data_IF_254393696916
#
_entry.id   IF_254393696916
#
_cell.length_a   1.000
_cell.length_b   1.000
_cell.length_c   1.000
_cell.angle_alpha   90.00
_cell.angle_beta   90.00
_cell.angle_gamma   90.00
#
_symmetry.space_group_name_H-M   'P 1'
#
loop_
_entity.id
_entity.type
_entity.pdbx_description
1 polymer ?
#
# COMPACT_ATOMS: atom_id res chain seq x y z
N UNK A 1 10.34 -1.11 -33.71
CA UNK A 1 11.22 -1.19 -35.14
C UNK A 1 10.74 -2.21 -35.70
N UNK A 2 10.71 -3.60 -35.00
CA UNK A 2 9.94 -5.08 -35.96
C UNK A 2 8.92 -4.93 -36.33
N UNK A 3 7.61 -4.29 -35.73
CA UNK A 3 6.82 -4.45 -36.86
C UNK A 3 6.55 -3.01 -37.77
N UNK A 4 7.53 -2.18 -37.90
CA UNK A 4 7.69 -1.26 -38.44
C UNK A 4 8.43 -1.27 -39.86
N UNK A 5 8.95 -2.46 -40.17
CA UNK A 5 9.99 -2.46 -41.03
C UNK A 5 9.30 -3.79 -41.55
N UNK A 6 8.31 -4.51 -41.28
CA UNK A 6 7.76 -6.10 -41.50
C UNK A 6 7.78 -6.05 -42.91
N UNK A 7 8.07 -7.19 -43.67
CA UNK A 7 7.66 -7.41 -44.99
C UNK A 7 8.95 -6.17 -46.00
N UNK A 8 9.69 -5.69 -45.42
CA UNK A 8 10.53 -4.38 -46.24
C UNK A 8 12.07 -4.87 -46.18
N UNK A 9 12.55 -5.92 -45.35
CA UNK A 9 13.59 -6.09 -45.00
C UNK A 9 14.79 -6.89 -45.86
N UNK A 10 13.54 -7.62 -46.92
CA UNK A 10 13.74 -8.54 -47.73
C UNK A 10 14.33 -9.94 -47.23
N UNK A 11 14.28 -10.35 -46.02
CA UNK A 11 14.65 -10.84 -44.64
C UNK A 11 13.18 -11.84 -43.87
N UNK A 12 12.37 -12.00 -44.38
CA UNK A 12 11.28 -13.06 -43.50
C UNK A 12 11.92 -13.60 -42.75
N UNK A 13 12.48 -14.15 -42.31
CA UNK A 13 13.25 -15.04 -41.71
C UNK A 13 13.45 -14.31 -40.23
N UNK A 14 14.45 -13.37 -40.57
CA UNK A 14 14.73 -12.90 -39.83
C UNK A 14 13.78 -11.58 -38.80
N UNK A 15 12.66 -11.15 -39.74
CA UNK A 15 12.07 -10.33 -39.23
C UNK A 15 10.97 -11.36 -38.37
N UNK A 16 10.54 -12.64 -38.87
CA UNK A 16 10.00 -13.34 -37.46
C UNK A 16 10.39 -13.61 -36.37
N UNK A 17 11.94 -13.48 -36.52
CA UNK A 17 12.92 -13.95 -35.10
C UNK A 17 12.70 -12.52 -34.60
N UNK A 18 12.59 -11.71 -35.16
CA UNK A 18 12.91 -10.27 -34.66
C UNK A 18 11.07 -9.99 -33.57
N UNK A 19 10.33 -10.50 -34.25
CA UNK A 19 9.00 -10.51 -33.95
C UNK A 19 8.54 -11.82 -32.36
N UNK A 20 8.99 -12.64 -33.21
CA UNK A 20 9.17 -13.68 -31.90
C UNK A 20 9.84 -13.56 -30.54
N UNK A 21 11.43 -12.81 -30.55
CA UNK A 21 11.56 -12.53 -29.60
C UNK A 21 11.12 -11.35 -28.71
N UNK A 22 10.90 -10.24 -29.42
CA UNK A 22 9.82 -9.15 -29.01
C UNK A 22 8.47 -9.60 -27.63
N UNK A 23 7.58 -10.72 -28.05
CA UNK A 23 6.63 -11.11 -28.41
C UNK A 23 7.25 -11.89 -26.79
N UNK A 24 8.40 -12.72 -27.21
CA UNK A 24 8.62 -13.65 -26.05
C UNK A 24 8.87 -12.80 -25.00
N UNK A 25 9.86 -11.39 -25.01
CA UNK A 25 10.17 -10.83 -23.50
C UNK A 25 8.95 -9.97 -22.98
N UNK A 26 8.08 -9.55 -23.93
CA UNK A 26 7.04 -9.15 -23.15
C UNK A 26 5.83 -9.89 -22.52
N UNK A 27 5.99 -11.19 -22.64
CA UNK A 27 5.25 -12.47 -21.83
C UNK A 27 6.17 -12.36 -21.23
N UNK A 28 7.31 -13.04 -20.96
CA UNK A 28 8.17 -13.14 -19.69
C UNK A 28 8.02 -12.16 -18.63
N UNK A 29 8.34 -10.56 -19.47
CA UNK A 29 7.21 -9.71 -18.35
C UNK A 29 6.51 -9.93 -17.51
N UNK A 30 5.42 -9.90 -18.57
CA UNK A 30 4.24 -9.96 -17.63
C UNK A 30 3.96 -11.30 -16.76
N UNK A 31 4.39 -12.51 -17.07
CA UNK A 31 5.08 -13.47 -15.91
C UNK A 31 5.69 -13.14 -15.21
N UNK A 32 7.00 -12.53 -15.18
CA UNK A 32 7.39 -12.20 -13.90
C UNK A 32 7.25 -11.06 -12.95
N UNK A 33 7.12 -9.85 -13.53
CA UNK A 33 6.53 -8.58 -12.80
C UNK A 33 5.02 -8.24 -12.19
N UNK A 34 4.08 -9.18 -12.37
CA UNK A 34 2.93 -8.77 -12.18
C UNK A 34 2.39 -10.39 -11.85
N UNK A 35 2.09 -10.40 -10.41
CA UNK A 35 1.24 -11.07 -9.57
C UNK A 35 0.21 -12.15 -10.21
N UNK A 36 0.22 -13.55 -9.99
CA UNK A 36 -1.09 -14.07 -10.88
C UNK A 36 -2.84 -13.44 -10.85
N UNK A 37 -2.73 -12.85 -9.81
CA UNK A 37 -3.83 -12.02 -8.67
C UNK A 37 -3.68 -10.53 -9.33
N UNK A 38 -2.79 -9.69 -10.16
CA UNK A 38 -2.68 -8.57 -10.85
C UNK A 38 -1.82 -7.78 -10.04
N UNK A 39 -1.13 -8.07 -9.05
CA UNK A 39 -0.36 -7.37 -7.78
C UNK A 39 0.87 -7.07 -8.77
N UNK A 40 1.51 -5.59 -8.63
CA UNK A 40 2.47 -4.94 -9.33
C UNK A 40 3.85 -5.79 -8.60
N UNK A 41 4.62 -6.28 -9.27
CA UNK A 41 6.48 -6.64 -7.80
C UNK A 41 7.00 -5.81 -8.14
N UNK A 42 6.78 -4.69 -9.07
CA UNK A 42 7.78 -3.51 -8.53
C UNK A 42 7.41 -2.33 -8.45
N UNK A 43 5.98 -1.93 -7.81
CA UNK A 43 5.11 -1.32 -6.73
C UNK A 43 4.46 -0.31 -8.57
N UNK A 44 3.77 0.69 -8.36
CA UNK A 44 2.45 1.43 -9.02
C UNK A 44 3.44 2.42 -10.09
N UNK A 45 4.67 2.77 -10.06
CA UNK A 45 5.37 3.14 -11.01
C UNK A 45 5.89 2.43 -12.12
N UNK A 46 7.26 2.00 -11.97
CA UNK A 46 7.64 0.59 -12.58
C UNK A 46 6.41 -0.02 -13.48
N UNK A 47 5.52 -0.84 -12.77
CA UNK A 47 4.87 -1.63 -13.23
C UNK A 47 3.78 -1.31 -14.37
N UNK A 48 3.57 0.42 -14.01
CA UNK A 48 2.70 0.99 -15.17
C UNK A 48 3.71 1.80 -16.26
N UNK A 49 5.09 2.11 -16.08
CA UNK A 49 6.33 2.44 -17.36
C UNK A 49 6.36 1.15 -17.98
N UNK A 50 6.51 -0.14 -17.57
CA UNK A 50 6.36 -0.96 -18.30
C UNK A 50 5.11 -1.43 -19.25
N UNK A 51 4.04 -0.81 -18.57
CA UNK A 51 2.66 -1.37 -19.16
C UNK A 51 2.17 -0.15 -20.25
N UNK A 52 3.04 0.83 -20.05
CA UNK A 52 2.69 1.89 -21.05
C UNK A 52 3.69 1.73 -22.01
N UNK A 53 4.89 0.97 -22.14
CA UNK A 53 5.73 1.20 -23.02
C UNK A 53 4.98 -0.15 -24.59
N UNK A 54 4.21 -1.35 -22.98
CA UNK A 54 3.83 -2.32 -24.11
C UNK A 54 2.26 -1.57 -24.64
N UNK A 55 1.51 -0.38 -24.54
CA UNK A 55 0.21 -0.10 -25.20
C UNK A 55 0.22 -0.29 -26.60
N UNK A 56 1.14 0.77 -27.17
CA UNK A 56 1.14 0.96 -28.56
C UNK A 56 1.38 -0.14 -29.89
N UNK A 57 2.80 -1.01 -29.09
CA UNK A 57 3.15 -2.55 -29.85
C UNK A 57 2.10 -3.42 -29.69
N UNK A 58 1.40 -3.82 -28.29
CA UNK A 58 0.16 -4.82 -28.37
C UNK A 58 -1.11 -4.02 -29.37
N UNK A 59 -1.46 -3.10 -29.28
CA UNK A 59 -2.39 -2.46 -29.99
C UNK A 59 -2.12 -2.50 -31.72
N UNK A 60 -0.41 -2.10 -32.17
CA UNK A 60 -0.50 -2.60 -33.33
C UNK A 60 -0.24 -3.63 -33.91
N UNK A 61 0.32 -4.59 -32.82
CA UNK A 61 0.20 -6.53 -33.22
C UNK A 61 -1.44 -7.20 -33.06
N UNK A 62 -2.12 -6.57 -32.62
CA UNK A 62 -3.56 -6.78 -32.44
C UNK A 62 -4.54 -6.46 -33.91
N UNK A 63 -4.17 -4.83 -34.29
CA UNK A 63 -4.71 -4.90 -35.21
C UNK A 63 -4.17 -4.96 -36.85
N UNK A 64 -3.01 -5.68 -36.79
CA UNK A 64 -2.52 -6.62 -37.92
C UNK A 64 -2.52 -7.57 -38.04
N UNK A 65 -3.62 -8.22 -36.82
CA UNK A 65 -4.04 -9.75 -37.22
C UNK A 65 -2.85 -10.35 -36.46
N UNK A 66 -2.07 -10.09 -35.38
CA UNK A 66 -0.79 -10.92 -35.03
C UNK A 66 -1.52 -11.13 -33.69
N UNK A 67 -0.61 -11.68 -32.18
CA UNK A 67 -1.18 -12.54 -31.38
C UNK A 67 -1.90 -11.11 -30.95
N UNK A 68 -3.30 -11.27 -30.07
CA UNK A 68 -3.40 -10.91 -28.90
C UNK A 68 -2.95 -10.55 -27.51
N UNK A 69 -2.03 -9.75 -27.41
CA UNK A 69 -1.52 -9.57 -25.86
C UNK A 69 -2.77 -9.45 -24.82
N UNK A 70 -3.60 -8.89 -25.29
CA UNK A 70 -4.56 -8.41 -24.22
C UNK A 70 -5.30 -10.00 -23.70
N UNK A 71 -4.88 -10.71 -24.40
CA UNK A 71 -5.98 -11.92 -23.78
C UNK A 71 -4.51 -12.78 -22.48
N UNK A 72 -3.66 -12.00 -22.34
CA UNK A 72 -2.79 -12.47 -21.06
C UNK A 72 -3.42 -12.24 -19.83
N UNK A 73 -3.52 -13.57 -19.05
CA UNK A 73 -4.39 -12.99 -17.77
C UNK A 73 -4.17 -12.50 -16.86
N UNK A 74 -2.71 -12.07 -16.35
CA UNK A 74 -2.15 -11.11 -15.51
C UNK A 74 -2.66 -9.76 -15.88
N UNK A 75 -2.24 -9.63 -17.33
CA UNK A 75 -2.43 -8.19 -18.17
C UNK A 75 -4.17 -7.65 -17.45
N UNK A 76 -4.97 -8.87 -17.92
CA UNK A 76 -6.36 -8.42 -17.27
C UNK A 76 -6.71 -8.43 -15.90
N UNK A 77 -5.66 -8.96 -15.03
CA UNK A 77 -5.49 -8.45 -13.56
C UNK A 77 -5.35 -7.72 -13.08
N UNK A 78 -3.37 -6.73 -13.26
CA UNK A 78 -3.13 -6.14 -13.03
C UNK A 78 -4.25 -4.72 -12.76
N UNK A 79 -5.07 -4.77 -13.32
CA UNK A 79 -5.81 -3.18 -13.04
C UNK A 79 -6.77 -2.94 -11.99
N UNK A 80 -6.55 -4.04 -11.15
CA UNK A 80 -7.21 -4.28 -9.93
C UNK A 80 -6.49 -3.87 -8.54
N UNK A 81 -4.80 -4.03 -9.16
CA UNK A 81 -4.01 -3.29 -8.16
C UNK A 81 -3.94 -2.03 -7.83
N UNK A 82 -4.10 -0.94 -9.48
CA UNK A 82 -3.99 -0.07 -9.25
C UNK A 82 -5.13 0.47 -8.57
N UNK A 83 -6.46 0.12 -8.76
CA UNK A 83 -7.78 0.61 -8.08
C UNK A 83 -7.30 0.19 -6.99
N UNK A 84 -6.99 -1.02 -6.30
CA UNK A 84 -7.17 -0.35 -4.26
C UNK A 84 -6.25 0.24 -4.07
N UNK A 85 -4.74 0.24 -4.84
CA UNK A 85 -3.59 1.36 -3.98
C UNK A 85 -4.30 2.18 -4.72
N UNK A 86 -5.05 3.07 -5.15
CA UNK A 86 -5.40 4.12 -5.27
C UNK A 86 -5.67 5.07 -4.18
N UNK A 87 -4.83 6.08 -3.89
CA UNK A 87 -4.63 6.17 -2.47
C UNK A 87 -6.32 7.76 -2.17
N UNK A 88 -7.03 7.36 -1.32
CA UNK A 88 -7.83 8.43 -0.75
C UNK A 88 -7.56 9.69 -1.33
N UNK A 89 -8.21 10.67 -1.42
CA UNK A 89 -8.04 11.88 -2.03
C UNK A 89 -7.84 12.29 -3.38
N UNK A 90 -7.67 10.73 -4.01
CA UNK A 90 -7.97 11.27 -5.60
C UNK A 90 -6.55 11.51 -6.50
N UNK A 91 -5.84 11.57 -5.51
CA UNK A 91 -4.21 12.52 -5.66
C UNK A 91 -3.56 11.18 -6.62
N UNK A 92 -3.12 10.62 -6.04
CA UNK A 92 -2.00 9.12 -6.70
C UNK A 92 -2.35 7.77 -5.87
N UNK A 93 -1.25 6.59 -6.03
CA UNK A 93 -0.88 5.52 -5.85
C UNK A 93 -0.39 5.58 -4.64
N UNK A 94 -0.15 4.44 -3.48
CA UNK A 94 0.58 4.12 -2.91
C UNK A 94 2.39 4.08 -3.69
N UNK A 95 3.43 4.53 -2.38
CA UNK A 95 4.39 4.74 -2.91
C UNK A 95 5.55 3.30 -2.59
N UNK A 96 5.25 2.32 -1.85
CA UNK A 96 6.00 1.21 -1.67
C UNK A 96 6.97 0.86 -3.10
N UNK A 97 8.27 0.09 -2.42
CA UNK A 97 9.24 -0.43 -3.57
C UNK A 97 9.90 1.18 -4.21
N UNK A 98 10.82 0.80 -5.10
CA UNK A 98 11.28 2.23 -5.89
C UNK A 98 10.25 3.47 -6.53
N UNK A 99 9.68 3.44 -5.96
CA UNK A 99 8.06 4.45 -6.65
C UNK A 99 7.86 5.82 -6.02
N UNK A 100 7.57 6.94 -6.44
CA UNK A 100 6.94 7.95 -5.91
C UNK A 100 5.36 7.15 -5.68
N UNK A 101 4.58 8.86 -5.39
CA UNK A 101 3.40 8.55 -5.36
C UNK A 101 2.86 9.24 -7.04
N UNK A 102 2.91 8.03 -7.41
CA UNK A 102 2.67 7.88 -9.12
C UNK A 102 2.74 7.37 -9.70
N UNK A 103 2.09 6.65 -10.95
CA UNK A 103 1.71 5.82 -11.92
C UNK A 103 1.50 6.68 -13.65
N UNK A 104 2.08 5.75 -14.37
CA UNK A 104 1.54 5.78 -15.53
C UNK A 104 -0.02 5.28 -16.15
N UNK A 105 -0.82 6.46 -15.96
CA UNK A 105 -1.92 5.99 -16.09
C UNK A 105 -2.85 6.26 -17.60
N UNK A 106 -2.43 7.14 -18.19
CA UNK A 106 -2.79 7.45 -19.93
C UNK A 106 -3.34 5.89 -20.08
N UNK A 107 -2.40 4.64 -20.16
CA UNK A 107 -3.26 3.44 -20.29
C UNK A 107 -4.15 2.77 -19.87
N UNK A 108 -4.79 3.17 -18.95
CA UNK A 108 -5.91 2.57 -18.05
C UNK A 108 -7.41 3.19 -19.10
N UNK A 109 -7.27 4.30 -20.10
CA UNK A 109 -8.13 4.51 -21.14
C UNK A 109 -8.17 2.99 -22.28
N UNK A 110 -7.12 3.31 -22.30
CA UNK A 110 -6.90 1.78 -23.58
C UNK A 110 -7.48 -0.01 -22.73
N UNK A 111 -7.03 0.23 -21.87
CA UNK A 111 -7.89 -1.13 -20.96
C UNK A 111 -9.16 -1.21 -20.64
N UNK A 112 -9.76 -0.24 -20.32
CA UNK A 112 -11.10 0.34 -19.87
C UNK A 112 -11.69 0.03 -21.22
N UNK A 113 -11.40 0.40 -22.31
CA UNK A 113 -12.13 0.11 -23.62
C UNK A 113 -11.62 -1.29 -24.14
N UNK A 114 -10.30 -1.95 -24.03
CA UNK A 114 -9.80 -3.32 -24.14
C UNK A 114 -10.95 -4.26 -23.55
N UNK A 115 -11.18 -4.00 -21.97
CA UNK A 115 -11.61 -4.78 -21.02
C UNK A 115 -12.92 -4.50 -21.14
N UNK A 116 -13.65 -3.66 -21.43
CA UNK A 116 -15.41 -2.96 -21.34
C UNK A 116 -15.31 -2.99 -19.87
N UNK A 117 -14.50 -2.30 -18.83
CA UNK A 117 -14.01 -1.86 -17.32
C UNK A 117 -14.52 -0.23 -16.91
N UNK A 118 -15.88 0.03 -17.33
CA UNK A 118 -16.17 1.19 -16.76
C UNK A 118 -15.46 2.08 -15.54
N UNK A 119 -14.77 0.77 -14.78
CA UNK A 119 -14.10 1.14 -13.17
C UNK A 119 -12.54 1.99 -13.31
N UNK A 120 -11.91 1.39 -14.48
CA UNK A 120 -11.14 1.84 -15.34
C UNK A 120 -11.13 3.52 -16.26
N UNK A 121 -12.25 3.26 -16.24
CA UNK A 121 -12.28 5.15 -16.77
C UNK A 121 -12.42 5.99 -15.74
N UNK A 122 -13.19 5.50 -14.42
CA UNK A 122 -13.96 6.27 -13.33
C UNK A 122 -12.15 6.87 -12.65
N UNK A 123 -11.53 5.76 -12.66
CA UNK A 123 -9.84 5.51 -11.86
C UNK A 123 -9.21 6.65 -12.94
N UNK A 124 -8.93 6.49 -14.18
CA UNK A 124 -8.76 7.69 -14.90
C UNK A 124 -9.08 8.83 -14.28
N UNK A 125 -10.69 9.05 -14.67
CA UNK A 125 -11.17 10.60 -14.63
C UNK A 125 -10.96 11.15 -12.91
N UNK A 126 -10.77 10.04 -12.51
CA UNK A 126 -10.48 10.74 -10.54
C UNK A 126 -9.08 11.45 -10.66
N UNK A 127 -8.27 10.16 -11.03
CA UNK A 127 -6.43 10.35 -11.13
C UNK A 127 -6.06 11.57 -11.82
N UNK A 128 -6.36 11.49 -13.09
CA UNK A 128 -5.95 12.30 -14.28
C UNK A 128 -6.59 12.78 -15.09
N UNK A 129 -8.05 12.42 -15.27
CA UNK A 129 -9.16 13.54 -15.65
C UNK A 129 -9.68 14.29 -15.28
N UNK A 130 -9.03 14.77 -14.33
CA UNK A 130 -9.16 16.37 -13.31
C UNK A 130 -7.57 17.05 -13.29
N UNK A 131 -8.10 18.57 -12.79
CA UNK A 131 -6.74 19.32 -12.33
C UNK A 131 -7.00 19.47 -11.37
N UNK A 132 -6.24 18.68 -10.44
CA UNK A 132 -6.04 18.97 -9.11
C UNK A 132 -4.94 20.13 -8.09
N UNK A 133 -4.19 19.83 -9.62
CA UNK A 133 -2.81 21.24 -9.75
C UNK A 133 -2.98 22.27 -10.57
N UNK A 134 -2.41 23.48 -9.80
CA UNK A 134 -2.43 24.49 -11.03
C UNK A 134 -1.68 23.91 -11.98
N UNK A 135 -0.55 23.28 -11.92
CA UNK A 135 0.69 22.95 -12.82
C UNK A 135 0.38 21.58 -13.52
N UNK A 136 -0.69 20.68 -12.97
CA UNK A 136 -1.45 19.81 -14.11
C UNK A 136 -1.32 19.81 -15.46
N UNK A 137 -1.29 19.56 -16.05
CA UNK A 137 -2.03 19.56 -18.27
C UNK A 137 -3.47 18.36 -17.88
N UNK A 138 -4.60 18.76 -18.51
CA UNK A 138 -5.32 17.97 -18.44
C UNK A 138 -5.43 16.75 -19.10
N UNK A 139 -5.21 15.61 -18.59
CA UNK A 139 -5.18 13.97 -18.60
C UNK A 139 -3.63 13.79 -17.89
N UNK A 140 -3.09 14.72 -17.22
CA UNK A 140 -1.32 14.70 -17.14
C UNK A 140 -1.90 14.59 -15.55
N UNK A 141 -1.05 13.25 -14.64
CA UNK A 141 -0.80 13.46 -13.30
C UNK A 141 0.33 14.37 -13.27
N UNK A 142 1.01 14.84 -12.19
CA UNK A 142 2.17 15.50 -11.62
C UNK A 142 3.11 15.26 -12.26
N UNK A 143 3.70 13.57 -12.99
CA UNK A 143 4.91 13.09 -13.36
C UNK A 143 4.39 12.06 -14.36
N UNK A 144 3.46 12.50 -15.47
CA UNK A 144 4.10 11.79 -16.78
C UNK A 144 5.01 12.46 -17.31
N UNK A 145 6.51 12.58 -17.61
CA UNK A 145 7.13 12.44 -18.10
C UNK A 145 7.25 12.22 -19.77
N UNK A 146 5.92 11.81 -20.22
CA UNK A 146 5.32 10.63 -21.14
C UNK A 146 4.42 11.26 -21.88
N UNK A 147 4.05 11.29 -23.24
CA UNK A 147 2.87 12.02 -24.00
C UNK A 147 1.75 10.96 -23.71
N UNK A 148 0.51 11.70 -23.25
CA UNK A 148 -0.63 11.48 -22.79
C UNK A 148 -1.99 11.46 -24.00
N UNK A 149 -1.64 12.88 -25.08
CA UNK A 149 -2.62 12.98 -25.81
C UNK A 149 -2.98 12.38 -26.66
N UNK A 150 -2.15 11.56 -27.14
CA UNK A 150 -2.54 10.24 -28.50
C UNK A 150 -3.77 8.97 -27.22
N UNK A 151 -2.93 9.30 -26.06
CA UNK A 151 -4.35 8.21 -25.59
C UNK A 151 -5.85 8.62 -24.86
N UNK A 152 -5.64 9.71 -24.92
CA UNK A 152 -6.87 10.40 -24.58
C UNK A 152 -7.72 10.41 -26.17
N UNK A 153 -6.91 10.95 -27.10
CA UNK A 153 -7.42 10.89 -28.60
C UNK A 153 -8.16 9.71 -28.88
N UNK A 154 -7.23 8.89 -28.73
CA UNK A 154 -7.48 7.34 -29.26
C UNK A 154 -8.47 6.91 -28.61
N UNK A 155 -8.52 6.86 -27.34
CA UNK A 155 -9.07 5.94 -26.34
C UNK A 155 -10.43 6.59 -25.45
N UNK A 156 -10.55 7.76 -25.33
CA UNK A 156 -11.22 8.60 -24.26
C UNK A 156 -12.92 7.92 -24.65
N UNK A 157 -12.92 8.92 -25.83
CA UNK A 157 -14.03 8.50 -26.73
C UNK A 157 -14.72 6.98 -26.87
N UNK A 158 -13.71 5.94 -26.97
CA UNK A 158 -13.83 4.51 -26.90
C UNK A 158 -14.45 3.86 -25.81
N UNK A 159 -13.88 4.25 -24.60
CA UNK A 159 -13.81 3.41 -23.15
C UNK A 159 -15.27 3.53 -22.92
N UNK A 160 -15.77 2.74 -21.89
CA UNK A 160 -16.95 2.80 -21.30
C UNK A 160 -17.58 3.95 -20.38
N UNK A 161 -18.79 4.26 -20.14
CA UNK A 161 -18.97 5.14 -19.54
C UNK A 161 -18.55 5.05 -18.08
N UNK A 162 -17.66 6.14 -17.47
CA UNK A 162 -17.19 5.38 -16.05
C UNK A 162 -18.23 5.10 -15.15
N UNK A 163 -18.13 4.08 -13.83
CA UNK A 163 -18.67 4.01 -12.84
C UNK A 163 -18.17 3.75 -11.22
N UNK A 164 -18.37 4.08 -10.48
CA UNK A 164 -17.16 3.97 -9.32
C UNK A 164 -17.20 2.84 -8.80
N UNK A 165 -16.26 2.32 -8.35
CA UNK A 165 -15.99 0.92 -7.51
C UNK A 165 -17.32 0.69 -6.41
N UNK A 166 -17.70 2.18 -5.96
CA UNK A 166 -19.34 1.36 -5.18
C UNK A 166 -19.79 1.42 -5.81
N UNK A 167 -20.13 2.19 -7.30
CA UNK A 167 -21.80 1.85 -7.94
C UNK A 167 -21.69 0.41 -8.62
N UNK A 168 -20.05 -0.15 -8.77
CA UNK A 168 -20.24 -1.84 -9.04
C UNK A 168 -19.89 -2.80 -7.69
N UNK A 169 -20.45 -2.19 -6.54
CA UNK A 169 -20.05 -3.01 -5.44
C UNK A 169 -19.28 -3.66 -5.23
N UNK A 170 -17.83 -2.60 -5.27
CA UNK A 170 -16.71 -4.31 -5.38
C UNK A 170 -15.95 -4.03 -3.92
N UNK A 171 -15.59 -5.27 -3.30
CA UNK A 171 -14.80 -4.92 -2.01
C UNK A 171 -14.11 -4.06 -1.51
N UNK A 172 -14.30 -4.10 -0.09
CA UNK A 172 -13.32 -3.09 0.05
C UNK A 172 -12.10 -3.49 0.32
N UNK A 173 -11.43 -4.86 0.51
CA UNK A 173 -10.18 -5.22 0.27
C UNK A 173 -10.07 -6.25 -0.29
N UNK A 174 -8.81 -6.30 -0.61
CA UNK A 174 -7.83 -7.11 -1.52
C UNK A 174 -6.91 -8.10 -1.60
N UNK A 175 -6.35 -9.29 -1.81
CA UNK A 175 -5.20 -9.39 -1.57
C UNK A 175 -4.64 -10.01 -2.65
N UNK A 176 -3.15 -9.52 -2.43
CA UNK A 176 -2.34 -9.80 -4.03
C UNK A 176 -1.26 -10.75 -3.46
N UNK A 177 -1.36 -11.78 -3.11
CA UNK A 177 -0.75 -12.89 -3.05
C UNK A 177 0.73 -13.32 -2.98
N UNK A 178 1.05 -12.97 -3.90
CA UNK A 178 2.47 -13.11 -4.93
C UNK A 178 3.12 -11.33 -4.20
N UNK A 179 2.67 -10.35 -4.49
CA UNK A 179 3.25 -9.02 -4.46
C UNK A 179 3.08 -9.03 -2.59
N UNK A 180 2.15 -10.23 -1.82
CA UNK A 180 2.45 -10.06 -0.55
C UNK A 180 1.68 -9.00 0.15
N UNK A 181 0.86 -8.88 -0.85
CA UNK A 181 -0.01 -7.04 -0.62
C UNK A 181 -1.46 -7.45 -0.25
N UNK A 182 -2.18 -6.41 1.13
CA UNK A 182 -3.59 -6.63 1.28
C UNK A 182 -3.57 -4.88 1.67
N UNK A 183 -4.53 -4.68 0.48
CA UNK A 183 -5.18 -3.57 0.77
C UNK A 183 -6.13 -3.41 1.12
N UNK A 184 -6.91 -2.48 1.81
CA UNK A 184 -7.92 -2.43 3.05
C UNK A 184 -8.81 -0.87 3.26
N UNK A 185 -9.68 -0.91 2.37
CA UNK A 185 -10.28 0.68 2.04
C UNK A 185 -11.64 0.88 2.59
N UNK A 186 -12.05 2.00 3.60
CA UNK A 186 -13.64 2.36 3.91
C UNK A 186 -14.49 2.35 2.65
N UNK A 187 -13.91 2.92 1.66
CA UNK A 187 -14.66 3.56 0.76
C UNK A 187 -13.43 3.34 -0.27
N UNK A 188 -14.79 4.19 -1.62
CA UNK A 188 -13.28 5.03 -2.60
C UNK A 188 -13.88 6.70 -2.73
N UNK A 189 -14.49 6.96 -2.33
CA UNK A 189 -14.32 8.35 -1.57
C UNK A 189 -13.12 9.04 -1.79
N UNK A 190 -13.30 10.39 -1.73
CA UNK A 190 -12.00 11.63 -1.79
C UNK A 190 -11.93 11.47 -0.12
N UNK A 191 -12.81 11.52 0.77
CA UNK A 191 -12.18 11.12 2.45
C UNK A 191 -12.29 10.63 2.79
N UNK A 192 -12.22 9.08 2.08
CA UNK A 192 -12.07 7.76 2.39
C UNK A 192 -11.05 7.50 3.48
N UNK A 193 -10.41 6.39 3.53
CA UNK A 193 -9.31 5.82 4.17
C UNK A 193 -8.71 4.24 3.38
N UNK A 194 -7.71 4.49 3.35
CA UNK A 194 -6.67 3.35 2.71
C UNK A 194 -5.85 2.71 3.78
N UNK A 195 -5.91 1.58 4.40
CA UNK A 195 -4.48 0.69 4.76
C UNK A 195 -4.26 -0.32 3.99
N UNK A 196 -2.98 -0.40 3.60
CA UNK A 196 -1.51 -1.00 3.11
C UNK A 196 -0.94 -1.85 3.71
N UNK A 197 -0.70 -3.19 3.36
CA UNK A 197 0.06 -4.01 4.37
C UNK A 197 0.61 -5.02 3.52
N UNK A 198 1.83 -4.61 3.43
CA UNK A 198 3.26 -5.81 2.82
C UNK A 198 4.32 -6.25 3.48
N UNK A 199 3.91 -7.94 3.11
CA UNK A 199 5.06 -8.72 3.77
C UNK A 199 5.10 -9.69 2.68
N UNK A 200 7.12 -9.74 2.24
CA UNK A 200 7.42 -10.61 1.38
C UNK A 200 6.94 -9.81 -0.33
N UNK A 201 7.41 -11.17 -0.97
CA UNK A 201 6.92 -10.38 -2.45
C UNK A 201 7.80 -9.55 -2.91
N UNK A 202 9.26 -8.77 -2.81
CA UNK A 202 10.05 -8.36 -2.84
C UNK A 202 11.07 -9.61 -3.62
N UNK A 203 11.13 -9.82 -4.90
CA UNK A 203 12.14 -10.12 -5.61
C UNK A 203 13.47 -10.25 -5.60
N UNK A 204 14.49 -11.09 -5.37
CA UNK A 204 15.99 -10.39 -5.16
C UNK A 204 16.51 -9.53 -5.96
N UNK A 205 15.99 -9.62 -7.55
CA UNK A 205 16.33 -8.53 -8.16
C UNK A 205 15.34 -8.04 -8.57
N UNK A 206 15.05 -6.51 -8.72
CA UNK A 206 13.74 -5.69 -9.00
C UNK A 206 14.11 -4.39 -8.15
N UNK A 207 12.75 -3.93 -7.82
CA UNK A 207 12.55 -2.24 -7.12
C UNK A 207 12.13 -2.92 -6.29
N UNK A 208 12.02 -4.16 -5.00
CA UNK A 208 11.69 -4.46 -4.11
C UNK A 208 12.86 -3.91 -2.45
N UNK A 209 12.32 -3.28 -1.64
CA UNK A 209 12.87 -2.98 -0.36
C UNK A 209 12.76 -4.19 0.73
N UNK A 210 13.27 -3.56 1.88
CA UNK A 210 13.34 -4.30 3.23
C UNK A 210 12.49 -4.27 4.23
N UNK A 211 11.29 -3.93 3.33
CA UNK A 211 9.47 -3.67 4.09
C UNK A 211 8.75 -4.78 4.34
N UNK A 212 9.07 -6.10 4.79
CA UNK A 212 8.36 -6.71 5.26
C UNK A 212 7.33 -6.53 6.17
N UNK A 213 6.13 -6.89 6.75
CA UNK A 213 5.62 -6.23 7.59
C UNK A 213 5.44 -4.61 7.53
N UNK A 214 5.93 -3.90 6.53
CA UNK A 214 5.40 -2.65 6.20
C UNK A 214 4.11 -2.93 6.56
N UNK A 215 3.03 -1.24 6.95
CA UNK A 215 1.90 -0.77 6.64
C UNK A 215 1.79 0.64 6.39
N UNK A 216 1.25 1.13 5.22
CA UNK A 216 0.61 2.57 5.35
C UNK A 216 -0.53 2.32 5.76
N UNK A 217 -1.16 4.03 6.49
CA UNK A 217 -2.39 4.26 6.24
C UNK A 217 -2.77 5.69 5.70
N UNK A 218 -3.92 5.87 5.04
CA UNK A 218 -4.36 7.22 4.10
C UNK A 218 -5.51 7.32 4.90
N UNK A 219 -5.91 8.89 4.96
CA UNK A 219 -6.74 9.39 5.18
C UNK A 219 -6.98 10.47 4.36
N UNK A 220 -8.18 10.86 3.38
CA UNK A 220 -8.57 11.70 2.41
C UNK A 220 -6.92 11.80 2.12
N UNK A 221 -6.76 13.11 1.30
CA UNK A 221 -5.51 14.09 1.14
C UNK A 221 -3.88 13.31 1.84
N UNK A 222 -4.49 13.11 3.15
CA UNK A 222 -2.99 12.66 3.62
C UNK A 222 -2.59 11.14 4.05
N UNK A 223 -1.08 11.14 4.15
CA UNK A 223 -0.22 9.68 4.44
C UNK A 223 0.18 9.83 6.15
N UNK A 224 -1.23 8.81 7.04
CA UNK A 224 -0.99 9.55 8.56
C UNK A 224 0.23 8.26 8.78
N UNK A 225 0.99 7.32 7.75
CA UNK A 225 1.46 6.52 8.02
C UNK A 225 2.13 6.31 6.73
N UNK A 226 3.09 6.82 5.95
CA UNK A 226 3.37 6.58 4.56
C UNK A 226 4.71 5.76 5.01
N UNK A 227 5.40 5.40 3.57
CA UNK A 227 6.31 4.87 3.22
C UNK A 227 7.76 5.91 2.54
N UNK A 228 8.50 5.58 2.99
CA UNK A 228 10.10 7.14 2.58
C UNK A 228 10.10 6.60 1.03
N UNK A 229 9.38 5.26 0.54
CA UNK A 229 9.76 5.37 -1.29
C UNK A 229 10.34 5.45 -1.85
N UNK A 230 10.85 5.46 -3.18
CA UNK A 230 12.56 5.95 -3.76
C UNK A 230 13.56 6.25 -3.15
N UNK A 231 14.11 5.33 -2.40
CA UNK A 231 15.93 5.26 -1.75
C UNK A 231 15.91 4.96 -0.69
N UNK A 232 14.80 4.83 0.30
CA UNK A 232 14.48 4.39 1.29
C UNK A 232 14.44 2.97 1.25
N UNK A 233 15.79 1.96 0.95
CA UNK A 233 15.78 0.28 1.05
C UNK A 233 15.71 -0.53 2.37
N UNK A 234 16.11 0.12 3.22
CA UNK A 234 15.84 -0.60 4.42
C UNK A 234 15.35 -0.54 5.92
N UNK A 235 15.25 -1.46 6.64
CA UNK A 235 13.82 -1.82 7.40
C UNK A 235 13.15 -0.50 7.99
N UNK A 236 14.48 0.16 8.73
CA UNK A 236 14.07 1.86 9.53
C UNK A 236 13.53 2.76 8.48
N UNK A 237 13.66 2.62 7.73
CA UNK A 237 12.98 3.55 6.59
C UNK A 237 11.43 2.94 6.10
N UNK A 238 11.31 2.34 6.79
CA UNK A 238 9.79 1.96 6.55
C UNK A 238 8.53 1.55 7.92
N UNK A 239 7.50 1.21 7.72
CA UNK A 239 6.92 1.55 9.12
C UNK A 239 6.65 -0.50 9.40
N UNK A 240 8.13 -0.36 10.08
CA UNK A 240 8.32 -1.67 10.72
C UNK A 240 8.51 -2.17 12.44
N UNK A 241 9.43 -3.51 12.46
CA UNK A 241 9.83 -3.62 14.13
C UNK A 241 11.39 -3.49 13.89
N UNK A 242 12.43 -3.03 14.97
CA UNK A 242 13.62 -2.86 14.42
C UNK A 242 13.97 -4.29 15.87
N UNK A 243 14.77 -5.17 15.31
CA UNK A 243 15.46 -6.06 16.77
C UNK A 243 16.76 -5.52 16.87
N UNK A 244 17.02 -5.37 17.89
CA UNK A 244 18.29 -4.07 18.70
C UNK A 244 18.99 -3.46 18.21
N UNK A 245 17.84 -2.81 17.54
CA UNK A 245 18.08 -1.64 16.52
C UNK A 245 18.55 -2.40 14.71
N UNK A 246 18.00 -3.19 14.85
CA UNK A 246 18.73 -4.21 13.30
C UNK A 246 17.73 -4.07 12.91
N UNK A 247 17.52 -4.26 10.85
CA UNK A 247 16.82 -4.23 10.39
C UNK A 247 16.43 -5.79 9.55
N UNK A 248 15.63 -6.18 8.74
CA UNK A 248 15.80 -7.53 8.25
C UNK A 248 17.11 -7.31 7.58
N UNK A 249 17.37 -8.76 7.28
CA UNK A 249 18.71 -8.50 5.79
C UNK A 249 18.31 -9.72 5.03
N UNK A 250 17.42 -10.31 5.08
CA UNK A 250 17.05 -10.96 3.63
C UNK A 250 15.95 -10.47 3.22
N UNK A 251 15.32 -10.74 1.48
CA UNK A 251 14.77 -9.96 1.18
C UNK A 251 13.70 -11.76 0.84
N UNK A 252 12.27 -11.59 0.27
CA UNK A 252 11.70 -12.92 -0.06
C UNK A 252 10.76 -12.48 -1.09
N UNK A 253 11.08 -13.42 -2.26
CA UNK A 253 10.67 -13.53 -3.39
C UNK A 253 8.76 -13.94 -3.63
N UNK A 254 8.55 -14.48 -2.46
CA UNK A 254 7.31 -14.56 -2.29
C UNK A 254 6.42 -14.32 -1.34
N UNK A 255 5.28 -13.41 -1.46
CA UNK A 255 4.47 -12.95 -0.59
C UNK A 255 4.21 -13.64 0.79
N UNK A 256 3.50 -13.66 1.69
CA UNK A 256 4.52 -13.81 3.09
C UNK A 256 2.77 -13.52 4.09
N UNK A 257 1.69 -13.19 3.43
CA UNK A 257 0.55 -13.05 3.85
C UNK A 257 -0.27 -14.35 4.22
N UNK A 258 -0.22 -14.83 5.84
CA UNK A 258 -0.70 -15.96 5.96
C UNK A 258 -1.79 -16.26 7.10
N UNK A 259 -2.12 -14.89 6.68
CA UNK A 259 -3.87 -15.00 7.13
C UNK A 259 -4.67 -13.46 6.05
N UNK A 260 -5.66 -14.10 5.87
CA UNK A 260 -6.44 -13.06 5.09
C UNK A 260 -8.34 -13.24 5.64
N UNK A 261 -9.00 -11.93 5.92
CA UNK A 261 -10.40 -12.12 6.07
C UNK A 261 -10.94 -11.02 5.92
N UNK A 262 -11.16 -10.74 4.09
CA UNK A 262 -12.05 -9.83 4.25
C UNK A 262 -13.66 -9.74 4.15
N UNK A 263 -13.79 -9.47 6.23
CA UNK A 263 -14.90 -9.29 6.87
C UNK A 263 -15.44 -7.72 6.18
N UNK A 264 -16.93 -7.87 6.34
CA UNK A 264 -17.52 -6.70 5.91
C UNK A 264 -17.32 -5.54 6.91
N UNK A 265 -17.78 -5.68 8.13
CA UNK A 265 -16.86 -4.63 9.11
C UNK A 265 -15.70 -4.36 9.71
N UNK A 266 -14.60 -5.23 9.52
CA UNK A 266 -13.40 -5.23 9.28
C UNK A 266 -12.58 -6.34 8.61
N UNK A 267 -11.62 -5.68 8.14
CA UNK A 267 -10.66 -6.68 7.62
C UNK A 267 -9.53 -7.36 8.24
N UNK A 268 -8.99 -8.59 8.34
CA UNK A 268 -7.78 -9.14 9.31
C UNK A 268 -7.02 -9.45 8.26
N UNK A 269 -5.73 -8.67 8.32
CA UNK A 269 -4.85 -9.92 8.07
C UNK A 269 -3.39 -9.78 8.44
N UNK A 270 -2.43 -10.81 8.43
CA UNK A 270 -1.40 -11.46 9.09
C UNK A 270 0.05 -11.56 8.00
N UNK A 271 1.32 -10.89 8.07
CA UNK A 271 2.17 -11.40 7.61
C UNK A 271 3.14 -12.05 8.37
N UNK A 272 4.42 -13.05 8.01
CA UNK A 272 5.56 -13.35 8.95
C UNK A 272 6.67 -12.96 8.22
N UNK A 273 7.59 -12.24 9.07
CA UNK A 273 8.76 -11.55 8.84
C UNK A 273 9.94 -11.84 9.94
N UNK A 274 9.83 -13.00 10.50
CA UNK A 274 10.96 -13.27 11.68
C UNK A 274 12.15 -13.74 10.97
N UNK A 275 11.90 -14.93 10.29
CA UNK A 275 13.17 -15.46 9.24
C UNK A 275 14.29 -14.23 8.47
N UNK A 276 13.37 -13.45 7.94
CA UNK A 276 14.21 -11.99 7.08
C UNK A 276 14.95 -11.17 8.18
N UNK A 277 14.85 -11.47 9.58
CA UNK A 277 16.19 -10.57 10.06
C UNK A 277 17.20 -11.32 10.39
N UNK A 278 17.34 -12.36 9.87
CA UNK A 278 18.28 -13.64 9.89
C UNK A 278 19.46 -13.32 11.37
N UNK A 279 18.04 -13.33 12.23
CA UNK A 279 18.96 -13.12 13.83
C UNK A 279 18.42 -14.66 14.09
N UNK A 280 19.58 -15.06 14.67
CA UNK A 280 19.12 -16.45 15.45
C UNK A 280 18.43 -16.33 17.12
N UNK A 281 18.39 -14.65 17.66
CA UNK A 281 17.32 -14.85 18.66
C UNK A 281 16.07 -14.56 18.14
N UNK A 282 15.66 -13.96 17.41
CA UNK A 282 14.27 -13.53 17.31
C UNK A 282 13.73 -14.74 16.26
N UNK A 283 12.96 -15.51 17.18
CA UNK A 283 12.20 -16.94 16.75
C UNK A 283 10.99 -16.10 15.95
N UNK A 284 10.07 -15.11 16.16
CA UNK A 284 9.01 -15.47 15.36
C UNK A 284 9.20 -13.69 15.26
N UNK A 285 8.66 -13.16 14.00
CA UNK A 285 7.76 -11.73 14.24
C UNK A 285 6.65 -12.01 13.01
N UNK A 286 5.94 -11.51 13.68
CA UNK A 286 4.03 -12.37 12.71
C UNK A 286 3.84 -10.85 13.31
N UNK A 287 3.23 -9.79 12.09
CA UNK A 287 2.64 -8.51 12.29
C UNK A 287 1.12 -9.19 11.67
N UNK A 288 0.29 -8.72 12.65
CA UNK A 288 -1.49 -8.90 12.64
C UNK A 288 -2.08 -7.24 12.19
N UNK A 289 -2.46 -7.07 11.39
CA UNK A 289 -3.96 -6.15 11.61
C UNK A 289 -5.10 -6.51 11.02
N UNK A 290 -6.41 -5.61 11.75
CA UNK A 290 -7.34 -5.47 11.76
C UNK A 290 -7.83 -3.84 11.35
N UNK A 291 -8.30 -3.65 10.17
CA UNK A 291 -8.46 -2.44 9.77
C UNK A 291 -10.20 -2.31 9.58
N UNK A 292 -10.80 -1.75 10.08
CA UNK A 292 -12.37 -1.52 10.59
C UNK A 292 -12.51 -0.54 9.30
N UNK A 293 -14.03 -0.84 8.57
CA UNK A 293 -14.43 -0.14 7.37
C UNK A 293 -15.74 0.54 8.00
N UNK A 294 -15.29 0.99 9.20
CA UNK A 294 -16.52 2.22 9.32
C UNK A 294 -16.32 3.41 8.51
N UNK A 295 -17.38 3.83 7.91
CA UNK A 295 -17.48 5.22 7.25
C UNK A 295 -17.42 6.39 8.29
N UNK A 296 -18.12 6.84 9.08
CA UNK A 296 -17.62 7.72 9.91
C UNK A 296 -16.08 7.78 11.05
N UNK A 297 -15.90 6.67 11.14
CA UNK A 297 -14.56 6.44 12.07
C UNK A 297 -13.84 5.62 11.89
N UNK A 298 -13.32 5.07 10.95
CA UNK A 298 -12.33 4.24 10.15
C UNK A 298 -10.80 4.07 10.85
N UNK A 299 -10.28 3.10 11.42
CA UNK A 299 -9.42 2.80 12.01
C UNK A 299 -8.29 1.22 11.89
N UNK A 300 -7.44 1.06 12.32
CA UNK A 300 -6.72 -0.23 12.22
C UNK A 300 -5.79 -0.87 13.85
N UNK A 301 -6.03 -1.61 13.93
CA UNK A 301 -5.18 -2.27 15.50
C UNK A 301 -4.38 -2.69 14.34
N UNK A 302 -3.09 -2.96 14.87
CA UNK A 302 -1.73 -3.76 14.34
C UNK A 302 -1.44 -4.13 16.03
N UNK A 303 -1.15 -5.49 15.73
CA UNK A 303 -0.34 -6.44 16.94
C UNK A 303 0.80 -7.15 16.35
N UNK A 304 1.88 -6.59 16.99
CA UNK A 304 3.08 -7.21 16.29
C UNK A 304 3.32 -8.41 17.57
N UNK A 305 3.36 -10.01 17.25
CA UNK A 305 2.97 -11.11 17.84
C UNK A 305 4.91 -11.45 17.39
N UNK A 306 5.56 -11.31 18.12
CA UNK A 306 7.14 -11.30 18.64
C UNK A 306 7.49 -12.13 19.29
N UNK A 307 8.52 -13.30 19.62
CA UNK A 307 9.29 -14.53 20.14
C UNK A 307 10.93 -14.11 20.01
N UNK A 308 12.02 -13.66 20.83
CA UNK A 308 12.75 -13.84 21.13
C UNK A 308 13.60 -15.18 21.96
N UNK A 309 14.81 -15.38 22.14
CA UNK A 309 15.14 -16.96 22.99
C UNK A 309 15.23 -16.93 24.10
N UNK A 310 14.34 -15.30 24.94
CA UNK A 310 14.54 -15.44 26.57
C UNK A 310 15.24 -14.85 27.32
N UNK A 311 16.23 -14.39 26.71
CA UNK A 311 16.72 -13.02 26.75
C UNK A 311 16.56 -11.60 26.42
N UNK A 312 17.11 -10.11 26.90
CA UNK A 312 16.60 -9.20 27.37
C UNK A 312 17.54 -8.68 25.83
N UNK A 313 16.10 -8.00 25.36
CA UNK A 313 16.26 -7.57 23.54
C UNK A 313 15.58 -6.41 23.41
N UNK A 314 16.21 -5.31 22.73
CA UNK A 314 15.33 -4.06 22.13
C UNK A 314 14.55 -4.19 21.04
N UNK A 315 13.05 -3.41 21.12
CA UNK A 315 12.57 -3.41 20.26
C UNK A 315 12.15 -2.03 19.82
N UNK A 316 12.23 -1.73 18.76
CA UNK A 316 11.50 -0.36 18.13
C UNK A 316 11.03 -0.84 17.04
N UNK A 317 9.49 -0.20 17.64
CA UNK A 317 8.73 0.01 16.15
C UNK A 317 8.50 1.15 15.58
N UNK A 318 9.02 1.63 14.37
CA UNK A 318 8.79 2.50 13.91
C UNK A 318 7.86 3.05 12.74
N UNK A 319 7.58 4.31 12.77
CA UNK A 319 6.94 4.55 11.79
C UNK A 319 7.01 6.44 10.97
N UNK A 320 7.00 6.23 10.19
CA UNK A 320 7.20 6.91 9.00
C UNK A 320 6.28 8.46 8.83
N UNK A 321 6.62 9.80 8.95
CA UNK A 321 5.88 10.86 8.73
C UNK A 321 6.31 10.98 6.95
N UNK A 322 5.40 11.15 6.24
CA UNK A 322 5.18 11.44 4.72
C UNK A 322 4.25 12.05 4.58
N UNK A 323 4.71 13.24 3.58
CA UNK A 323 3.39 13.97 2.84
C UNK A 323 2.97 13.56 1.51
N UNK A 324 2.41 13.33 0.71
CA UNK A 324 1.60 12.44 -0.36
C UNK A 324 1.44 13.67 -1.36
N UNK A 325 1.92 15.55 -0.94
CA UNK A 325 1.62 16.36 -1.98
C UNK A 325 2.13 17.04 -2.53
N UNK A 326 3.45 16.39 -2.63
CA UNK A 326 4.53 16.70 -3.46
C UNK A 326 4.56 15.55 -4.63
N UNK A 327 5.19 16.20 -5.59
CA UNK A 327 5.54 15.10 -6.67
C UNK A 327 7.27 13.85 -5.71
N UNK A 328 8.06 14.52 -5.13
CA UNK A 328 9.03 14.20 -4.06
C UNK A 328 8.51 13.54 -2.74
N UNK A 329 8.49 12.47 -2.27
CA UNK A 329 8.06 12.14 -1.15
C UNK A 329 9.01 13.16 -0.36
N UNK A 330 8.20 13.69 0.85
CA UNK A 330 9.08 14.31 2.04
C UNK A 330 8.13 14.44 3.02
N UNK A 331 8.67 14.87 4.18
CA UNK A 331 8.11 14.69 5.61
C UNK A 331 7.71 16.25 5.66
N UNK A 332 7.27 17.22 5.02
CA UNK A 332 7.71 18.35 5.13
C UNK A 332 5.77 18.71 5.00
N UNK A 333 5.39 19.88 6.67
CA UNK A 333 4.10 20.28 7.00
C UNK A 333 3.84 18.69 7.90
N UNK A 334 4.29 17.69 8.05
CA UNK A 334 4.30 16.37 8.84
C UNK A 334 4.84 16.57 9.96
N UNK A 335 4.15 16.64 11.38
CA UNK A 335 4.36 16.93 13.29
C UNK A 335 4.02 15.52 13.62
N UNK A 336 5.29 15.38 14.32
CA UNK A 336 4.82 14.22 15.29
C UNK A 336 5.34 15.06 16.75
N UNK A 337 3.94 14.61 17.58
CA UNK A 337 4.27 15.07 19.03
C UNK A 337 4.19 14.14 19.69
N UNK A 338 5.14 13.44 20.81
CA UNK A 338 5.33 12.15 21.59
C UNK A 338 5.26 13.02 23.26
N UNK A 339 4.88 14.08 23.72
CA UNK A 339 5.11 14.83 24.86
C UNK A 339 3.53 14.74 25.62
N UNK A 340 2.99 14.33 25.04
CA UNK A 340 1.40 13.49 25.37
C UNK A 340 1.51 11.89 25.69
N UNK A 341 0.18 11.70 26.66
CA UNK A 341 0.38 10.11 27.02
C UNK A 341 0.41 9.21 25.50
N UNK A 342 -0.17 9.89 24.41
CA UNK A 342 -0.16 8.90 23.13
C UNK A 342 0.55 10.35 22.42
N UNK A 343 1.33 9.45 21.18
CA UNK A 343 2.04 9.98 20.65
C UNK A 343 0.26 10.47 19.17
N UNK A 344 0.94 11.75 18.81
CA UNK A 344 0.18 12.40 17.80
C UNK A 344 0.73 12.79 16.21
N UNK A 345 0.62 12.50 15.27
CA UNK A 345 0.99 12.59 13.55
C UNK A 345 0.31 13.72 13.69
N UNK A 346 0.38 14.89 12.85
CA UNK A 346 -0.39 15.63 11.93
C UNK A 346 -0.07 16.16 10.66
N UNK A 347 -0.95 15.86 9.80
CA UNK A 347 -0.54 16.68 8.34
C UNK A 347 -1.04 17.98 8.43
N UNK A 348 -0.31 19.09 8.80
CA UNK A 348 -0.94 20.46 9.33
C UNK A 348 -1.09 20.95 7.51
N UNK A 349 -1.32 20.27 6.26
CA UNK A 349 -1.76 20.84 5.30
C UNK A 349 -3.21 20.44 4.77
N UNK A 350 -3.58 19.09 5.75
CA UNK A 350 -4.91 18.92 5.53
C UNK A 350 -5.81 19.11 6.76
N UNK A 351 -4.76 19.31 7.69
CA UNK A 351 -5.96 19.09 9.17
C UNK A 351 -6.10 17.82 9.98
N UNK A 352 -5.25 16.72 8.85
CA UNK A 352 -5.41 15.27 9.49
C UNK A 352 -4.47 14.96 10.36
N UNK A 353 -5.06 14.20 11.27
CA UNK A 353 -4.46 13.97 12.61
C UNK A 353 -4.21 12.11 13.15
N UNK A 354 -3.58 11.61 13.69
CA UNK A 354 -3.27 10.52 13.94
C UNK A 354 -3.12 9.97 15.36
N UNK A 355 -3.85 9.88 16.34
CA UNK A 355 -3.16 9.33 17.87
C UNK A 355 -3.13 7.94 17.68
N UNK A 356 -2.21 8.02 18.33
CA UNK A 356 -1.32 6.35 18.49
C UNK A 356 -1.25 6.08 19.43
N UNK A 357 -2.29 5.25 19.98
CA UNK A 357 -2.56 4.11 21.13
C UNK A 357 -1.91 3.53 21.69
N UNK A 358 -0.63 3.03 22.18
CA UNK A 358 -0.03 1.79 21.87
C UNK A 358 0.18 0.81 23.62
N UNK A 359 0.08 -0.06 23.59
CA UNK A 359 0.07 -1.29 24.50
C UNK A 359 1.67 -1.71 24.47
N UNK A 360 2.18 -2.10 25.53
CA UNK A 360 3.09 -3.35 25.69
C UNK A 360 3.22 -4.14 26.73
N UNK A 361 4.26 -4.97 27.10
CA UNK A 361 4.72 -5.06 28.18
C UNK A 361 5.02 -4.19 29.16
N UNK A 362 6.19 -3.99 28.52
CA UNK A 362 7.07 -2.78 29.28
C UNK A 362 6.44 -1.15 28.55
N UNK A 363 6.34 -0.26 29.05
CA UNK A 363 5.80 1.42 28.94
C UNK A 363 6.63 1.24 27.91
N UNK A 364 6.56 1.75 26.45
CA UNK A 364 7.32 2.27 25.52
C UNK A 364 7.73 3.18 25.73
N UNK A 365 9.24 3.98 25.30
CA UNK A 365 9.87 5.37 25.74
C UNK A 365 9.68 5.50 24.08
N UNK A 366 8.87 6.32 23.84
CA UNK A 366 8.69 7.61 22.58
C UNK A 366 9.62 8.52 22.21
N UNK A 367 10.01 8.41 21.00
CA UNK A 367 11.01 9.56 20.21
C UNK A 367 10.52 10.09 18.88
N UNK A 368 11.07 10.93 19.06
CA UNK A 368 11.24 11.68 17.21
C UNK A 368 12.50 12.06 16.48
N UNK A 369 12.47 11.55 15.45
CA UNK A 369 13.94 12.00 14.73
C UNK A 369 13.53 12.81 13.19
N UNK A 370 14.57 13.02 12.70
CA UNK A 370 14.36 12.97 10.99
C UNK A 370 15.30 11.80 10.37
N UNK A 371 14.40 11.03 9.40
CA UNK A 371 15.55 10.15 8.90
C UNK A 371 15.71 11.25 7.18
N UNK A 372 16.96 11.42 6.62
CA UNK A 372 16.86 11.76 5.39
C UNK A 372 17.45 10.50 4.43
N UNK A 373 16.67 10.78 3.36
CA UNK A 373 16.75 9.78 2.66
C UNK A 373 16.83 10.27 0.94
N UNK A 374 17.97 9.87 0.01
CA UNK A 374 18.23 9.68 -0.98
C UNK A 374 18.11 8.87 -1.92
N UNK A 375 17.34 9.28 -3.29
CA UNK A 375 17.43 8.29 -3.80
C UNK A 375 18.30 7.39 -5.41
N UNK A 376 18.68 8.64 -5.14
CA UNK A 376 20.61 8.57 -5.69
C UNK A 376 21.81 9.30 -5.05
N UNK A 377 22.86 9.09 -5.39
CA UNK A 377 24.09 9.58 -4.85
C UNK A 377 24.55 10.81 -4.77
N UNK A 378 23.46 11.66 -6.06
CA UNK A 378 23.77 13.00 -6.37
C UNK A 378 22.58 13.75 -6.16
N UNK A 379 21.48 13.06 -5.86
CA UNK A 379 19.97 13.72 -4.98
C UNK A 379 20.25 14.51 -3.88
N UNK A 380 19.69 15.11 -4.03
CA UNK A 380 19.24 16.11 -2.59
C UNK A 380 18.65 15.32 -1.76
N UNK A 381 19.09 14.97 0.05
CA UNK A 381 18.40 14.21 0.86
C UNK A 381 17.15 14.94 0.44
N UNK A 382 15.96 14.31 1.34
CA UNK A 382 14.87 14.77 1.41
C UNK A 382 14.78 14.17 2.98
N UNK A 383 14.19 15.07 4.12
CA UNK A 383 13.96 14.68 5.46
C UNK A 383 12.30 14.10 5.69
N UNK A 384 12.49 13.04 6.28
CA UNK A 384 11.52 12.33 6.79
C UNK A 384 11.39 12.41 8.21
N UNK A 385 10.52 13.24 9.16
CA UNK A 385 9.96 12.56 10.30
C UNK A 385 9.87 11.29 10.84
N UNK A 386 10.37 10.89 11.52
CA UNK A 386 10.26 9.62 12.13
C UNK A 386 9.87 9.23 13.78
N UNK A 387 8.39 8.62 14.20
CA UNK A 387 8.46 8.51 15.41
C UNK A 387 9.02 7.13 15.67
N UNK A 388 9.19 6.57 17.17
CA UNK A 388 10.15 6.12 17.75
C UNK A 388 9.15 5.60 18.99
N UNK A 389 9.12 4.69 18.91
CA UNK A 389 8.77 3.01 20.23
C UNK A 389 9.92 2.32 20.45
N UNK A 390 10.59 2.61 21.95
CA UNK A 390 11.77 1.30 22.04
C UNK A 390 10.91 1.16 23.42
N UNK A 391 11.32 -0.35 22.73
CA UNK A 391 10.61 -1.19 24.39
C UNK A 391 11.77 -2.42 24.51
N UNK A 392 12.25 -2.40 25.87
CA UNK A 392 13.07 -3.30 26.66
C UNK A 392 12.68 -4.49 26.86
N UNK A 393 12.58 -5.49 27.24
CA UNK A 393 12.35 -6.78 27.56
C UNK A 393 12.67 -7.79 27.71
N UNK A 394 12.70 -8.90 28.35
CA UNK A 394 13.19 -10.56 28.49
C UNK A 394 12.12 -11.40 27.32
N UNK A 395 11.12 -10.57 27.84
CA UNK A 395 9.66 -11.30 27.59
C UNK A 395 8.73 -11.30 25.52
N UNK A 396 8.09 -11.44 25.51
CA UNK A 396 7.56 -11.17 24.41
C UNK A 396 6.78 -9.71 24.28
N UNK A 397 7.27 -9.05 23.62
CA UNK A 397 6.69 -6.82 23.92
C UNK A 397 5.45 -6.99 23.65
N UNK A 398 4.61 -7.91 22.54
CA UNK A 398 2.95 -7.81 22.77
C UNK A 398 2.66 -6.36 22.51
N UNK A 399 3.63 -6.01 21.69
CA UNK A 399 3.20 -4.36 20.81
C UNK A 399 1.68 -4.56 20.34
N UNK A 400 0.71 -3.89 20.59
CA UNK A 400 -0.88 -3.66 20.46
C UNK A 400 -1.04 -2.09 20.75
N UNK A 401 -1.42 -1.77 18.81
CA UNK A 401 -1.01 -0.20 18.94
C UNK A 401 -2.68 -0.19 18.32
N UNK A 402 -3.44 0.81 18.61
CA UNK A 402 -4.47 1.51 17.75
C UNK A 402 -4.24 2.79 17.10
N UNK A 403 -4.65 2.72 16.05
CA UNK A 403 -3.84 3.98 14.86
C UNK A 403 -5.55 4.61 14.33
N UNK A 404 -5.84 6.01 14.98
CA UNK A 404 -7.05 6.38 15.31
C UNK A 404 -7.12 8.05 14.25
N UNK A 405 -6.92 7.77 13.26
CA UNK A 405 -7.66 8.68 12.47
C UNK A 405 -8.58 10.04 12.74
N UNK A 406 -8.47 11.17 12.51
CA UNK A 406 -9.34 12.24 13.23
C UNK A 406 -9.26 13.29 12.45
N UNK A 407 -9.90 14.60 12.84
CA UNK A 407 -9.77 15.82 12.82
C UNK A 407 -10.27 16.90 13.65
N UNK A 408 -9.88 17.91 14.26
CA UNK A 408 -10.26 18.37 15.86
C UNK A 408 -12.02 18.46 15.44
N UNK A 409 -12.53 17.89 16.66
CA UNK A 409 -13.61 18.06 17.21
C UNK A 409 -14.60 16.86 16.65
N UNK A 410 -14.03 16.30 15.93
CA UNK A 410 -14.23 14.52 15.31
C UNK A 410 -14.15 13.68 16.90
N UNK A 411 -15.13 12.78 17.09
CA UNK A 411 -14.81 11.69 18.59
C UNK A 411 -13.78 10.79 18.27
N UNK A 412 -13.65 10.57 19.57
CA UNK A 412 -12.20 9.29 19.19
C UNK A 412 -12.70 8.45 21.13
N UNK A 413 -12.27 7.31 20.70
CA UNK A 413 -12.57 6.14 21.42
C UNK A 413 -11.89 6.03 22.76
N UNK A 414 -12.38 5.56 24.17
CA UNK A 414 -11.53 5.57 25.00
C UNK A 414 -11.17 4.15 24.37
N UNK A 415 -10.06 3.63 24.41
CA UNK A 415 -9.18 2.51 24.29
C UNK A 415 -8.63 1.69 25.37
N UNK A 416 -8.79 0.65 25.24
CA UNK A 416 -8.82 -0.19 27.10
C UNK A 416 -8.23 -1.55 26.22
N UNK A 417 -6.71 -1.73 26.97
CA UNK A 417 -6.02 -2.92 26.50
C UNK A 417 -7.40 -4.17 27.14
N UNK A 418 -7.36 -5.32 27.02
CA UNK A 418 -8.05 -5.81 27.38
C UNK A 418 -7.53 -7.44 27.98
N UNK A 419 -6.57 -7.60 27.20
CA UNK A 419 -5.53 -8.91 26.74
C UNK A 419 -4.50 -8.26 26.05
N UNK A 420 -3.69 -9.41 26.38
CA UNK A 420 -2.17 -8.44 25.50
C UNK A 420 -2.17 -8.42 23.65
N UNK A 421 -3.33 -9.21 23.75
CA UNK A 421 -3.64 -9.18 21.90
C UNK A 421 -4.63 -9.13 21.71
N UNK A 422 -5.81 -8.30 22.57
CA UNK A 422 -7.02 -7.48 22.76
C UNK A 422 -7.32 -6.11 23.30
N UNK A 423 -8.45 -5.46 22.38
CA UNK A 423 -8.70 -4.25 22.92
C UNK A 423 -9.89 -4.42 22.07
N UNK A 424 -10.61 -2.94 23.91
CA UNK A 424 -12.16 -2.63 23.90
C UNK A 424 -11.99 -1.28 23.35
N UNK A 425 -12.50 -0.73 22.18
CA UNK A 425 -12.68 0.59 21.87
C UNK A 425 -14.03 0.87 21.97
N UNK A 426 -14.34 1.75 23.29
CA UNK A 426 -15.58 2.81 23.26
C UNK A 426 -15.85 4.03 22.45
N UNK A 427 -16.54 3.92 21.47
CA UNK A 427 -17.06 4.76 20.88
C UNK A 427 -18.36 5.56 21.44
N UNK A 428 -19.07 6.90 20.77
CA UNK A 428 -20.24 7.08 21.62
C UNK A 428 -21.38 6.33 21.43
N UNK A 429 -21.65 5.35 20.44
CA UNK A 429 -22.61 4.82 20.16
C UNK A 429 -22.38 3.52 20.00
N UNK A 430 -21.34 3.25 20.10
CA UNK A 430 -20.71 1.60 20.15
C UNK A 430 -19.69 1.03 20.35
N UNK A 431 -19.49 -0.47 21.16
CA UNK A 431 -18.13 -0.93 21.63
C UNK A 431 -17.62 -1.72 20.40
N UNK A 432 -16.13 -1.41 20.44
CA UNK A 432 -16.00 -2.51 19.31
C UNK A 432 -14.31 -3.59 20.65
N UNK A 433 -14.80 -4.75 20.32
CA UNK A 433 -14.02 -5.64 20.71
C UNK A 433 -12.93 -6.20 19.63
N UNK A 434 -12.02 -5.97 19.40
CA UNK A 434 -10.80 -6.43 18.43
C UNK A 434 -9.85 -7.41 19.41
N UNK A 435 -9.53 -8.65 18.33
CA UNK A 435 -8.79 -9.60 19.31
C UNK A 435 -8.31 -10.19 18.61
N UNK A 436 -7.06 -10.75 18.62
CA UNK A 436 -5.70 -11.76 17.61
C UNK A 436 -5.55 -12.75 17.61
N UNK A 437 -6.85 -13.32 19.56
CA UNK A 437 -6.80 -14.49 20.21
C UNK A 437 -7.87 -14.33 21.02
N UNK A 438 -8.31 -15.53 21.81
CA UNK A 438 -9.21 -15.34 22.76
C UNK A 438 -9.63 -14.50 23.57
N UNK A 439 -10.80 -13.66 23.59
CA UNK A 439 -10.71 -12.28 24.13
C UNK A 439 -12.38 -12.06 25.08
N UNK A 440 -12.48 -11.67 26.25
CA UNK A 440 -13.54 -12.05 26.52
C UNK A 440 -13.96 -10.50 27.43
N UNK A 441 -15.02 -9.56 27.04
CA UNK A 441 -15.90 -8.19 27.83
C UNK A 441 -17.11 -8.52 28.48
N UNK A 442 -17.50 -7.51 29.35
CA UNK A 442 -18.85 -7.99 29.56
C UNK A 442 -19.71 -8.11 28.32
N UNK A 443 -19.45 -7.71 27.23
CA UNK A 443 -20.49 -7.36 26.16
C UNK A 443 -20.21 -8.28 24.84
N UNK A 444 -19.27 -8.81 24.92
CA UNK A 444 -18.50 -9.39 23.73
C UNK A 444 -17.49 -10.39 23.91
N UNK A 445 -17.74 -11.34 23.09
CA UNK A 445 -16.23 -12.60 22.90
C UNK A 445 -15.60 -12.79 22.09
N UNK A 446 -14.21 -13.51 21.66
CA UNK A 446 -13.96 -14.13 20.66
C UNK A 446 -13.05 -15.25 21.08
N UNK A 447 -13.53 -16.13 19.55
CA UNK A 447 -12.81 -17.76 20.22
C UNK A 447 -10.92 -17.82 19.62
N UNK A 448 -10.79 -16.55 19.24
CA UNK A 448 -9.48 -17.01 18.20
C UNK A 448 -9.57 -15.00 17.66
N UNK A 449 -8.82 -15.08 16.42
CA UNK A 449 -8.72 -13.54 15.72
C UNK A 449 -10.47 -13.23 15.26
N UNK A 450 -10.71 -11.77 16.00
CA UNK A 450 -11.94 -11.70 15.93
C UNK A 450 -12.32 -10.13 16.23
N UNK A 451 -13.45 -10.14 15.45
CA UNK A 451 -13.92 -8.37 15.59
C UNK A 451 -15.19 -8.29 15.70
N UNK A 452 -16.03 -7.95 16.94
CA UNK A 452 -17.17 -7.76 17.39
C UNK A 452 -17.56 -6.56 18.03
N UNK A 453 -18.83 -6.14 16.97
CA UNK A 453 -19.19 -4.79 17.49
C UNK A 453 -20.79 -4.76 18.08
N UNK A 454 -20.54 -3.99 19.77
CA UNK A 454 -22.21 -4.12 20.31
C UNK A 454 -22.59 -2.46 20.39
N UNK A 455 -23.61 -2.56 19.91
CA UNK A 455 -24.46 -1.25 19.67
C UNK A 455 -24.50 -0.60 21.25
N UNK A 456 -24.27 0.46 21.78
CA UNK A 456 -24.89 0.86 23.01
C UNK A 456 -26.07 1.12 22.65
N UNK A 457 -27.36 0.80 23.84
CA UNK A 457 -28.43 1.20 23.57
C UNK A 457 -28.30 2.94 23.73
N UNK A 458 -30.00 3.20 23.30
CA UNK A 458 -30.12 4.53 23.63
C UNK A 458 -31.07 4.55 25.20
#
# INVERSE_FOLDING_TARGET
MTLAVWGETGNAELEKQWLETFIGGIEQYLDIGIGPDGGALEGAGYTSACLYYLCFPAEALRRAGGKDLYQHERLKKVWDYYLYEMLPGRNYYDNTNDSFFHAHTAPFLLFANVYNRPELTWMWEEISGRLTDPADVYGDGRNAAQPILNYILLWYGAAPKAQSPDDLEMPLSRRFARRGLVAMRNGWGKDGCLMSFTCGGNPEYGHGQYDSAHFAFYRGNSALAGDTGYGGGQSEDHNTVLFDGEGQKLKCPKGRIIAFDPGRQATYAAGRAGDLYHNKALKKADRHIYFVHDQDHPYAVVFDDLEADGEEHGYTWVLQGVNSHGFMMSGEGIEIDVAGEHPMITDNKTGWKMRIVMFAVETPEFSSDVKEIRWNRTAKAVPHPRLLANIRTEEAPAILTALLPHKDGMPLPRVERVASHALRLEWPNYIDLIAFGPARTGEAETQGPGFVRTPRGE
#
